data_IF_216401806036
#
_entry.id   IF_216401806036
#
_cell.length_a   1.000
_cell.length_b   1.000
_cell.length_c   1.000
_cell.angle_alpha   90.00
_cell.angle_beta   90.00
_cell.angle_gamma   90.00
#
_symmetry.space_group_name_H-M   'P 1'
#
loop_
_entity.id
_entity.type
_entity.pdbx_description
1 polymer ?
#
# COMPACT_ATOMS: atom_id res chain seq x y z
N UNK A 1 -17.00 -11.25 21.98
CA UNK A 1 -15.76 -10.84 22.57
C UNK A 1 -14.54 -10.49 21.65
N UNK A 2 -15.22 -10.44 20.33
CA UNK A 2 -14.37 -9.50 19.52
C UNK A 2 -14.21 -7.91 19.49
N UNK A 3 -15.14 -7.31 20.60
CA UNK A 3 -15.94 -6.23 20.87
C UNK A 3 -14.54 -5.59 22.01
N UNK A 4 -14.78 -6.45 22.68
CA UNK A 4 -13.30 -6.23 23.71
C UNK A 4 -12.22 -6.18 23.43
N UNK A 5 -11.88 -7.15 22.69
CA UNK A 5 -11.15 -7.58 22.21
C UNK A 5 -10.25 -5.84 20.91
N UNK A 6 -11.36 -5.25 19.65
CA UNK A 6 -11.02 -4.71 19.67
C UNK A 6 -11.00 -3.01 20.65
N UNK A 7 -11.98 -2.87 21.58
CA UNK A 7 -11.80 -2.07 22.40
C UNK A 7 -10.70 -2.07 23.27
N UNK A 8 -10.16 -3.08 23.98
CA UNK A 8 -8.36 -2.92 24.41
C UNK A 8 -7.45 -2.67 23.34
N UNK A 9 -7.51 -3.09 22.06
CA UNK A 9 -6.26 -2.67 20.99
C UNK A 9 -6.51 -0.98 20.76
N UNK A 10 -7.72 -0.68 20.31
CA UNK A 10 -8.04 0.74 20.20
C UNK A 10 -7.59 1.73 21.14
N UNK A 11 -8.14 1.02 22.55
CA UNK A 11 -7.63 2.57 23.43
C UNK A 11 -5.52 2.27 23.75
N UNK A 12 -4.98 0.69 23.39
CA UNK A 12 -3.75 1.06 23.57
C UNK A 12 -3.22 1.94 22.41
N UNK A 13 -3.92 1.77 20.72
CA UNK A 13 -3.49 2.84 19.71
C UNK A 13 -3.73 4.48 20.11
N UNK A 14 -5.25 4.24 20.67
CA UNK A 14 -5.53 5.62 21.34
C UNK A 14 -4.89 6.51 22.31
N UNK A 15 -3.44 6.04 22.98
CA UNK A 15 -2.78 5.70 24.08
C UNK A 15 -3.25 6.23 25.28
N UNK A 16 -4.07 5.78 25.97
CA UNK A 16 -5.10 5.54 26.93
C UNK A 16 -4.25 5.21 28.20
N UNK A 17 -3.58 5.44 29.17
CA UNK A 17 -2.97 4.82 30.45
C UNK A 17 -3.87 3.69 30.89
N UNK A 18 -3.61 2.23 31.27
CA UNK A 18 -2.00 1.87 31.38
C UNK A 18 -1.54 1.09 30.64
N UNK A 19 -2.12 1.25 29.35
CA UNK A 19 -1.91 0.43 28.01
C UNK A 19 -0.60 0.63 27.10
N UNK A 20 0.16 -0.21 26.67
CA UNK A 20 1.18 -0.07 25.52
C UNK A 20 2.00 1.35 25.33
N UNK A 21 0.55 1.65 24.38
CA UNK A 21 0.87 2.87 23.60
C UNK A 21 0.68 4.31 24.08
N UNK A 22 0.49 4.25 25.37
CA UNK A 22 1.01 5.19 26.52
C UNK A 22 2.41 5.63 26.54
N UNK A 23 3.22 4.94 26.77
CA UNK A 23 4.02 5.02 27.17
C UNK A 23 5.36 5.13 25.73
N UNK A 24 4.84 4.50 24.33
CA UNK A 24 5.72 4.50 22.87
C UNK A 24 5.32 6.10 22.72
N UNK A 25 4.22 6.44 22.93
CA UNK A 25 4.03 7.79 22.32
C UNK A 25 4.18 8.68 23.19
N UNK A 26 4.16 8.65 24.04
CA UNK A 26 4.25 10.04 25.15
C UNK A 26 5.62 10.40 25.52
N UNK A 27 6.55 9.27 25.17
CA UNK A 27 8.20 9.53 24.81
C UNK A 27 8.52 10.41 23.61
N UNK A 28 7.89 9.76 22.99
CA UNK A 28 8.25 10.97 21.52
C UNK A 28 7.48 12.21 21.72
N UNK A 29 6.29 12.36 22.07
CA UNK A 29 6.14 13.76 22.23
C UNK A 29 6.59 14.57 23.34
N UNK A 30 7.20 13.72 24.55
CA UNK A 30 7.70 14.69 25.84
C UNK A 30 9.35 14.92 25.33
N UNK A 31 10.02 14.15 23.98
CA UNK A 31 11.34 13.63 24.00
C UNK A 31 11.22 15.22 22.35
N UNK A 32 10.29 15.49 21.47
CA UNK A 32 9.59 16.46 20.70
C UNK A 32 9.59 17.85 21.32
N UNK A 33 9.20 17.75 22.60
CA UNK A 33 9.17 18.84 23.52
C UNK A 33 10.29 19.72 24.14
N UNK A 34 11.25 18.68 24.49
CA UNK A 34 12.33 19.18 25.16
C UNK A 34 13.37 19.69 24.17
N UNK A 35 13.63 18.68 22.82
CA UNK A 35 14.11 18.95 21.70
C UNK A 35 13.63 20.69 21.05
N UNK A 36 12.68 21.32 21.87
CA UNK A 36 12.18 22.49 20.97
C UNK A 36 11.38 22.26 19.63
N UNK A 37 11.02 20.87 18.97
CA UNK A 37 10.66 20.59 17.65
C UNK A 37 9.14 20.65 17.97
N UNK A 38 8.83 21.57 18.32
CA UNK A 38 7.57 22.57 18.80
C UNK A 38 6.04 21.93 17.24
N UNK A 39 6.97 22.18 16.16
CA UNK A 39 6.09 21.34 14.91
C UNK A 39 5.80 19.92 14.90
N UNK A 40 6.66 19.70 15.32
CA UNK A 40 6.31 17.67 15.38
C UNK A 40 5.67 17.42 16.27
N UNK A 41 6.00 18.21 17.46
CA UNK A 41 5.13 18.18 18.82
C UNK A 41 3.24 18.13 18.61
N UNK A 42 3.61 19.80 17.62
CA UNK A 42 2.45 19.50 18.03
C UNK A 42 1.18 18.74 16.29
N UNK A 43 2.04 18.05 15.60
CA UNK A 43 1.47 17.13 14.59
C UNK A 43 1.61 15.98 15.18
N UNK A 44 2.26 15.77 16.39
CA UNK A 44 2.24 14.25 16.71
C UNK A 44 1.04 14.77 17.65
N UNK A 45 0.60 15.62 18.35
CA UNK A 45 -0.44 15.62 19.57
C UNK A 45 -1.78 15.59 18.17
N UNK A 46 -1.70 16.52 17.54
CA UNK A 46 -3.05 16.70 16.46
C UNK A 46 -3.43 15.06 15.78
N UNK A 47 -2.16 14.77 15.55
CA UNK A 47 -2.56 13.13 15.19
C UNK A 47 -2.72 12.05 16.34
N UNK A 48 -2.75 12.09 17.25
CA UNK A 48 -3.11 11.51 18.66
C UNK A 48 -4.63 11.76 19.08
N UNK A 49 -4.85 12.96 18.25
CA UNK A 49 -6.17 13.68 19.04
C UNK A 49 -6.71 12.60 17.87
N UNK A 50 -6.77 12.84 16.44
CA UNK A 50 -7.41 12.52 15.54
C UNK A 50 -7.18 11.21 15.60
N UNK A 51 -6.50 10.35 15.94
CA UNK A 51 -6.25 8.82 16.17
C UNK A 51 -7.50 8.29 17.37
N UNK A 52 -7.50 9.25 18.48
CA UNK A 52 -8.54 8.90 19.51
C UNK A 52 -10.41 9.19 18.85
N UNK A 53 -10.24 9.91 18.14
CA UNK A 53 -11.83 10.33 17.61
C UNK A 53 -12.04 9.37 16.79
N UNK A 54 -11.03 9.00 15.73
CA UNK A 54 -11.26 8.03 14.97
C UNK A 54 -11.51 6.63 15.24
N UNK A 55 -11.18 6.05 16.04
CA UNK A 55 -10.95 4.67 17.48
C UNK A 55 -12.41 4.67 18.08
N UNK A 56 -12.43 5.67 18.80
CA UNK A 56 -13.60 5.87 19.15
C UNK A 56 -15.32 5.55 18.46
N UNK A 57 -15.00 6.18 17.45
CA UNK A 57 -15.82 6.36 15.69
C UNK A 57 -15.52 4.83 15.49
N UNK A 58 -14.90 4.42 15.12
CA UNK A 58 -15.01 2.90 14.80
C UNK A 58 -15.63 1.50 16.03
N UNK A 59 -15.24 1.75 17.05
CA UNK A 59 -15.71 1.24 18.09
C UNK A 59 -17.09 1.15 18.22
N UNK A 60 -17.26 2.71 18.37
CA UNK A 60 -18.89 3.17 18.33
C UNK A 60 -19.50 2.82 17.57
N UNK A 61 -19.55 2.76 16.46
CA UNK A 61 -20.28 2.99 15.09
C UNK A 61 -20.74 1.38 14.93
N UNK A 62 -19.49 0.59 15.29
CA UNK A 62 -19.38 -0.99 14.83
C UNK A 62 -20.01 -2.12 15.84
N UNK A 63 -19.86 -1.54 17.07
CA UNK A 63 -20.25 -2.29 18.18
C UNK A 63 -21.13 -1.72 19.52
N UNK A 64 -21.75 -0.75 19.51
CA UNK A 64 -22.75 0.22 19.77
C UNK A 64 -23.15 0.78 19.10
N UNK A 65 -23.37 1.63 18.49
CA UNK A 65 -24.46 1.76 17.57
C UNK A 65 -25.87 1.38 17.06
N UNK A 66 -26.94 1.92 16.75
CA UNK A 66 -27.79 1.22 15.86
C UNK A 66 -27.36 -0.03 14.74
N UNK A 67 -28.11 -0.97 14.47
CA UNK A 67 -27.64 -1.92 13.92
C UNK A 67 -27.75 -0.73 12.39
N UNK A 68 -26.86 -1.13 11.12
CA UNK A 68 -27.10 -0.58 9.85
C UNK A 68 -28.27 -1.95 9.27
N UNK A 69 -28.85 -1.39 8.02
CA UNK A 69 -30.50 -2.19 7.02
C UNK A 69 -29.83 -3.83 6.82
N UNK A 70 -28.45 -4.25 6.72
CA UNK A 70 -27.46 -4.96 6.00
C UNK A 70 -27.48 -6.02 7.29
N UNK A 71 -27.08 -5.50 8.71
CA UNK A 71 -26.75 -6.39 9.41
C UNK A 71 -28.55 -7.30 10.00
N UNK A 72 -29.71 -6.11 9.74
CA UNK A 72 -30.73 -6.81 10.60
C UNK A 72 -31.35 -7.78 9.54
N UNK A 73 -30.79 -7.72 8.02
CA UNK A 73 -31.21 -8.39 7.36
C UNK A 73 -30.97 -10.00 7.13
N UNK A 74 -28.75 -10.09 8.07
CA UNK A 74 -28.85 -10.82 8.66
C UNK A 74 -28.68 -11.91 9.76
N UNK A 75 -29.32 -12.98 9.23
CA UNK A 75 -29.83 -14.07 10.20
C UNK A 75 -29.02 -15.06 11.06
N UNK A 76 -27.61 -14.77 10.70
CA UNK A 76 -26.82 -15.94 11.19
C UNK A 76 -25.46 -15.45 11.41
N UNK A 77 -25.47 -13.99 12.53
CA UNK A 77 -24.09 -13.76 13.22
C UNK A 77 -23.66 -14.24 14.46
N UNK A 78 -22.53 -15.09 13.42
CA UNK A 78 -21.69 -15.75 14.51
C UNK A 78 -20.50 -15.02 15.11
N UNK A 79 -20.02 -15.20 16.08
CA UNK A 79 -18.84 -14.68 17.06
C UNK A 79 -17.74 -15.96 16.12
N UNK A 80 -16.81 -14.72 16.25
CA UNK A 80 -15.35 -15.72 15.34
C UNK A 80 -14.52 -16.90 15.69
N UNK A 81 -14.58 -18.17 15.11
CA UNK A 81 -14.26 -19.39 15.26
C UNK A 81 -12.82 -18.67 16.17
N UNK A 82 -12.53 -19.89 17.03
CA UNK A 82 -11.68 -20.29 18.45
C UNK A 82 -10.34 -19.89 17.38
N UNK A 83 -9.80 -20.44 16.06
CA UNK A 83 -9.05 -20.04 15.39
C UNK A 83 -8.51 -18.59 15.11
N UNK A 84 -9.37 -17.73 15.22
CA UNK A 84 -9.08 -16.21 15.34
C UNK A 84 -9.46 -15.40 16.92
N UNK A 85 -9.86 -16.19 17.59
CA UNK A 85 -10.27 -15.60 19.28
C UNK A 85 -8.96 -15.74 19.79
N UNK A 86 -8.27 -16.85 19.70
CA UNK A 86 -6.92 -17.30 20.59
C UNK A 86 -6.03 -16.10 20.18
N UNK A 87 -5.48 -15.89 18.96
CA UNK A 87 -4.17 -14.88 18.65
C UNK A 87 -4.67 -13.39 18.86
N UNK A 88 -6.46 -13.07 18.85
CA UNK A 88 -6.62 -11.27 19.44
C UNK A 88 -6.70 -11.62 20.68
N UNK A 89 -6.89 -12.31 21.70
CA UNK A 89 -6.84 -12.01 23.32
C UNK A 89 -5.53 -12.22 23.70
N UNK A 90 -4.39 -13.08 22.71
CA UNK A 90 -3.28 -13.33 23.00
C UNK A 90 -2.09 -11.52 22.82
N UNK A 91 -2.94 -11.00 21.74
CA UNK A 91 -2.38 -9.42 21.18
C UNK A 91 -3.01 -8.37 22.32
N UNK A 92 -4.34 -8.78 22.69
CA UNK A 92 -4.46 -7.73 23.65
C UNK A 92 -4.22 -8.08 24.63
N UNK A 93 -3.82 -9.63 25.47
CA UNK A 93 -3.39 -9.43 26.62
C UNK A 93 -1.46 -8.93 26.75
N UNK A 94 -0.77 -8.79 25.47
CA UNK A 94 0.34 -8.38 25.50
C UNK A 94 0.42 -7.00 25.20
N UNK A 95 -0.70 -6.18 24.80
CA UNK A 95 -0.92 -4.80 24.75
C UNK A 95 -0.85 -4.18 26.33
N UNK A 96 -1.60 -5.27 26.93
CA UNK A 96 -1.74 -4.75 28.53
C UNK A 96 -0.44 -4.88 29.16
N UNK A 97 0.36 -6.37 29.11
CA UNK A 97 1.10 -6.64 29.26
C UNK A 97 2.64 -5.19 29.18
N UNK A 98 2.42 -5.02 28.11
CA UNK A 98 3.77 -4.20 27.45
C UNK A 98 3.36 -2.83 28.22
N UNK A 99 2.21 -2.36 28.51
CA UNK A 99 2.18 -1.60 29.61
C UNK A 99 2.69 -1.25 30.89
N UNK A 100 2.10 -2.59 31.66
CA UNK A 100 2.82 -2.62 33.02
C UNK A 100 4.38 -3.30 32.69
N UNK A 101 4.79 -3.19 31.42
CA UNK A 101 6.38 -3.34 31.71
C UNK A 101 7.55 -1.74 31.27
N UNK A 102 6.47 -0.71 30.76
CA UNK A 102 6.30 0.65 30.23
C UNK A 102 6.39 1.35 31.97
N UNK A 103 5.22 0.67 32.65
CA UNK A 103 5.04 1.75 33.96
C UNK A 103 6.02 1.79 34.96
N UNK A 104 6.35 3.43 35.19
CA UNK A 104 6.82 4.10 36.03
C UNK A 104 6.81 3.32 37.16
N UNK A 105 5.63 2.50 38.26
CA UNK A 105 5.46 1.89 38.86
C UNK A 105 6.22 0.62 39.15
N UNK A 106 6.46 -0.03 37.57
CA UNK A 106 7.75 -1.05 37.73
C UNK A 106 8.61 -0.93 37.93
N UNK A 107 9.40 0.24 37.70
CA UNK A 107 10.55 0.83 37.36
C UNK A 107 11.28 0.77 35.94
N UNK A 108 10.35 0.90 35.29
CA UNK A 108 10.42 0.90 34.19
C UNK A 108 11.40 0.02 33.33
N UNK A 109 10.97 -1.21 33.37
CA UNK A 109 11.65 -2.29 33.01
C UNK A 109 11.94 -2.25 31.27
N UNK A 110 11.21 -1.84 30.64
CA UNK A 110 11.58 -1.49 28.74
C UNK A 110 12.61 -0.44 28.71
N UNK A 111 11.88 0.51 29.36
CA UNK A 111 13.26 2.19 28.93
C UNK A 111 14.55 1.27 29.46
N UNK A 112 14.84 0.66 30.77
CA UNK A 112 16.23 0.48 31.06
C UNK A 112 16.85 -0.66 30.16
N UNK A 113 16.35 -1.68 29.67
CA UNK A 113 16.65 -2.64 28.91
C UNK A 113 17.20 -2.10 27.06
N UNK A 114 16.26 -0.97 26.61
CA UNK A 114 16.65 0.18 25.43
C UNK A 114 17.38 1.21 25.61
N UNK A 115 17.55 1.51 26.80
CA UNK A 115 18.72 2.55 27.37
C UNK A 115 20.14 2.43 26.43
N UNK A 116 20.33 1.34 26.23
CA UNK A 116 22.08 1.18 25.39
C UNK A 116 21.84 1.79 24.45
N UNK A 117 20.43 1.53 23.53
CA UNK A 117 20.43 1.59 22.04
C UNK A 117 19.44 2.90 21.84
N UNK A 118 18.79 3.62 22.60
CA UNK A 118 17.43 4.86 22.63
C UNK A 118 18.36 5.67 22.92
N UNK A 119 19.24 5.61 24.14
CA UNK A 119 19.87 6.46 25.27
C UNK A 119 19.14 6.78 26.19
N UNK A 120 19.13 7.93 27.09
CA UNK A 120 18.19 8.19 28.06
C UNK A 120 16.82 8.85 28.07
N UNK A 121 15.96 8.20 28.96
CA UNK A 121 14.79 8.65 29.01
C UNK A 121 14.84 10.11 29.52
N UNK A 122 13.77 11.37 28.58
CA UNK A 122 13.82 12.53 29.19
C UNK A 122 13.20 12.54 30.75
N UNK A 123 13.60 13.59 31.27
CA UNK A 123 12.77 13.43 32.71
C UNK A 123 11.59 14.06 33.24
N UNK A 124 10.97 13.02 33.73
CA UNK A 124 9.59 13.26 34.22
C UNK A 124 8.85 14.63 34.12
N UNK A 125 8.00 14.87 32.80
CA UNK A 125 7.43 15.84 32.47
C UNK A 125 5.85 15.81 33.16
N UNK A 126 5.39 15.81 34.17
CA UNK A 126 4.04 15.25 34.64
C UNK A 126 2.74 16.48 33.73
N UNK A 127 3.51 17.69 33.55
CA UNK A 127 2.62 18.72 32.65
C UNK A 127 2.12 17.73 31.11
N UNK A 128 3.56 17.76 30.47
CA UNK A 128 3.50 16.80 29.25
C UNK A 128 2.46 15.72 29.21
N UNK A 129 2.71 14.35 30.04
CA UNK A 129 1.90 13.44 30.04
C UNK A 129 1.15 13.48 30.39
N UNK A 130 0.41 14.45 31.23
CA UNK A 130 -0.66 14.61 31.72
C UNK A 130 -1.73 15.50 30.20
N UNK A 131 -1.03 16.32 29.81
CA UNK A 131 -1.62 16.76 28.46
C UNK A 131 -1.87 15.73 27.46
N UNK A 132 -1.19 14.52 27.08
CA UNK A 132 -1.01 14.02 26.11
C UNK A 132 -2.16 12.97 26.58
N UNK A 133 -2.64 12.43 27.89
CA UNK A 133 -3.76 11.70 28.24
C UNK A 133 -4.96 12.57 27.89
N UNK A 134 -5.22 13.91 28.60
CA UNK A 134 -6.11 14.63 28.32
C UNK A 134 -6.65 14.83 27.04
N UNK A 135 -5.60 15.28 26.04
CA UNK A 135 -5.31 15.10 24.26
C UNK A 135 -6.02 14.01 23.83
N UNK A 136 -5.73 12.50 24.59
CA UNK A 136 -6.45 11.44 24.47
C UNK A 136 -7.98 11.43 24.47
N UNK A 137 -7.72 11.32 25.69
CA UNK A 137 -9.45 11.37 26.78
C UNK A 137 -10.45 12.28 26.07
N UNK A 138 -9.96 13.53 25.75
CA UNK A 138 -11.31 14.37 24.73
C UNK A 138 -11.29 14.21 23.45
N UNK A 139 -9.92 13.32 22.78
CA UNK A 139 -10.62 12.90 21.47
C UNK A 139 -11.66 11.85 21.50
N UNK A 140 -11.02 10.74 22.68
CA UNK A 140 -12.29 9.49 22.73
C UNK A 140 -13.66 10.30 22.86
N UNK A 141 -13.75 11.09 24.21
CA UNK A 141 -15.28 11.85 23.94
C UNK A 141 -15.15 12.33 22.88
N UNK A 142 -14.63 13.32 22.06
CA UNK A 142 -15.49 13.98 21.14
C UNK A 142 -15.90 12.85 20.02
N UNK A 143 -15.25 11.85 19.25
CA UNK A 143 -15.84 11.07 18.84
C UNK A 143 -17.00 10.18 19.44
N UNK A 144 -17.06 10.12 20.52
CA UNK A 144 -18.20 8.65 20.79
C UNK A 144 -19.18 10.18 21.01
N UNK A 145 -19.47 11.82 21.42
CA UNK A 145 -19.95 12.18 21.54
C UNK A 145 -20.34 12.94 20.23
N UNK A 146 -20.09 13.24 19.16
CA UNK A 146 -20.21 13.03 17.23
C UNK A 146 -20.67 11.64 17.41
N UNK A 147 -19.95 10.67 16.81
CA UNK A 147 -20.30 9.54 16.25
C UNK A 147 -21.37 8.71 16.90
N UNK A 148 -21.68 8.40 17.96
CA UNK A 148 -22.48 7.44 18.83
C UNK A 148 -23.88 8.16 19.49
N UNK A 149 -23.55 9.18 19.81
CA UNK A 149 -24.55 10.27 20.58
C UNK A 149 -25.25 11.28 19.95
N UNK A 150 -24.82 11.24 18.81
CA UNK A 150 -24.99 12.60 17.78
C UNK A 150 -25.40 13.51 18.26
N UNK A 151 -24.88 14.00 19.25
CA UNK A 151 -24.66 15.09 20.02
C UNK A 151 -23.84 16.40 19.59
N UNK A 152 -22.66 15.95 18.87
CA UNK A 152 -21.88 16.66 17.79
C UNK A 152 -21.97 16.89 16.23
N UNK A 153 -22.51 17.90 15.49
CA UNK A 153 -22.26 18.08 14.14
C UNK A 153 -21.24 18.70 13.54
N UNK A 154 -20.39 17.71 12.64
CA UNK A 154 -19.07 18.52 12.27
C UNK A 154 -19.76 19.27 11.31
N UNK A 155 -19.58 20.76 11.23
CA UNK A 155 -20.04 21.70 10.27
C UNK A 155 -19.48 22.04 9.17
N UNK A 156 -17.95 21.30 8.25
CA UNK A 156 -17.13 21.38 7.67
C UNK A 156 -17.26 20.78 6.17
N UNK A 157 -18.31 20.44 5.95
CA UNK A 157 -18.77 19.65 4.40
C UNK A 157 -17.62 19.88 3.32
N UNK A 158 -17.19 20.87 3.29
CA UNK A 158 -16.07 20.67 2.27
C UNK A 158 -14.61 20.17 2.43
N UNK A 159 -14.40 20.29 3.76
CA UNK A 159 -13.20 19.57 4.51
C UNK A 159 -13.62 17.92 4.39
N UNK A 160 -14.64 17.38 4.51
CA UNK A 160 -15.03 16.41 4.84
C UNK A 160 -15.67 15.73 3.29
N UNK A 161 -15.56 16.24 2.66
CA UNK A 161 -15.53 15.58 1.19
C UNK A 161 -14.19 15.54 0.80
N UNK A 162 -13.18 16.61 0.69
CA UNK A 162 -11.78 16.07 0.92
C UNK A 162 -11.80 15.08 1.16
N UNK A 163 -11.66 15.27 2.58
CA UNK A 163 -10.97 13.89 3.50
C UNK A 163 -11.66 11.96 2.60
N UNK A 164 -12.93 12.56 2.63
CA UNK A 164 -13.58 11.16 2.16
C UNK A 164 -13.29 10.92 0.53
N UNK A 165 -12.45 11.77 0.03
CA UNK A 165 -11.93 11.54 -0.98
C UNK A 165 -10.08 11.38 -1.12
N UNK A 166 -9.94 11.13 -0.08
CA UNK A 166 -8.43 10.28 0.28
C UNK A 166 -7.58 11.71 0.14
N UNK A 167 -7.81 13.17 0.12
CA UNK A 167 -6.97 14.43 -0.58
C UNK A 167 -7.27 14.48 -2.20
N UNK A 168 -7.40 13.26 -2.67
CA UNK A 168 -7.51 13.41 -4.27
C UNK A 168 -6.26 12.56 -4.50
N UNK A 169 -5.13 12.43 -3.44
CA UNK A 169 -4.09 11.52 -3.92
C UNK A 169 -4.00 10.42 -4.89
N UNK A 170 -5.38 9.60 -4.88
CA UNK A 170 -5.57 8.65 -6.00
C UNK A 170 -6.02 8.93 -7.13
N UNK A 171 -6.41 10.17 -7.40
CA UNK A 171 -6.47 10.60 -8.80
C UNK A 171 -5.57 11.11 -9.56
N UNK A 172 -4.63 12.08 -8.13
CA UNK A 172 -3.38 12.38 -8.70
C UNK A 172 -2.77 11.38 -9.33
N UNK A 173 -2.50 9.92 -8.45
CA UNK A 173 -1.61 9.13 -9.02
C UNK A 173 -1.94 8.70 -9.92
N UNK A 174 -3.67 8.34 -10.56
CA UNK A 174 -4.04 7.50 -11.73
C UNK A 174 -3.55 8.85 -12.81
N UNK A 175 -4.06 9.97 -12.41
CA UNK A 175 -3.58 11.00 -14.09
C UNK A 175 -2.59 10.75 -13.79
N UNK A 176 -1.00 11.12 -13.00
CA UNK A 176 0.01 11.37 -13.40
C UNK A 176 0.52 10.12 -13.44
N UNK A 177 0.61 8.54 -13.10
CA UNK A 177 1.20 7.65 -12.79
C UNK A 177 0.74 6.34 -13.92
N UNK A 178 -0.46 6.31 -13.42
CA UNK A 178 -1.22 5.02 -13.75
C UNK A 178 -1.58 5.27 -15.44
N UNK A 179 -2.35 6.34 -15.83
CA UNK A 179 -2.79 6.60 -17.66
C UNK A 179 -1.74 6.77 -18.12
N UNK A 180 -0.64 7.43 -17.98
CA UNK A 180 0.58 7.63 -18.60
C UNK A 180 0.99 6.17 -18.83
N UNK A 181 1.46 5.47 -18.03
CA UNK A 181 1.74 4.46 -18.38
C UNK A 181 0.96 3.36 -19.14
N UNK A 182 -0.61 3.46 -19.04
CA UNK A 182 -1.08 2.70 -19.68
C UNK A 182 -1.50 3.12 -20.96
N UNK A 183 -1.17 4.46 -20.93
CA UNK A 183 -1.01 5.00 -22.71
C UNK A 183 -0.18 4.46 -23.64
N UNK A 184 1.19 4.41 -23.00
CA UNK A 184 2.61 3.30 -23.08
C UNK A 184 2.08 2.03 -23.89
N UNK A 185 1.69 1.91 -22.77
CA UNK A 185 1.74 0.20 -23.00
C UNK A 185 0.73 -0.21 -24.34
N UNK A 186 -0.61 0.37 -24.28
CA UNK A 186 -1.42 0.74 -25.13
C UNK A 186 -0.58 0.97 -26.89
N UNK A 187 0.06 1.82 -26.98
CA UNK A 187 0.54 2.58 -28.26
C UNK A 187 1.99 1.29 -28.08
N UNK A 188 2.58 0.65 -27.12
CA UNK A 188 3.24 -0.85 -27.51
C UNK A 188 2.86 -1.79 -28.46
N UNK A 189 1.09 -2.13 -27.39
CA UNK A 189 1.15 -3.31 -28.18
C UNK A 189 -0.50 -2.84 -29.61
N UNK A 190 -0.70 -1.56 -29.86
CA UNK A 190 -0.90 -1.28 -31.30
C UNK A 190 -0.20 -1.00 -32.11
N UNK A 191 0.93 -0.35 -31.99
CA UNK A 191 1.64 -0.02 -32.66
C UNK A 191 2.97 -0.65 -33.10
N UNK A 192 3.60 -0.72 -31.65
CA UNK A 192 5.20 -1.48 -31.87
C UNK A 192 5.09 -2.62 -32.53
N UNK A 193 4.35 -4.33 -31.70
CA UNK A 193 3.72 -5.16 -32.05
C UNK A 193 3.33 -5.42 -33.33
N UNK A 194 2.46 -4.90 -33.77
CA UNK A 194 2.26 -5.29 -35.14
C UNK A 194 2.75 -4.65 -36.18
N UNK A 195 3.17 -3.59 -36.04
CA UNK A 195 4.00 -2.87 -37.39
C UNK A 195 5.87 -3.11 -37.21
N UNK A 196 6.22 -3.31 -36.06
CA UNK A 196 7.98 -3.74 -35.93
C UNK A 196 7.46 -5.25 -36.05
N UNK A 197 7.43 -5.40 -34.99
CA UNK A 197 8.01 -7.02 -34.58
C UNK A 197 7.24 -7.74 -35.70
N UNK A 198 5.49 -7.80 -35.90
CA UNK A 198 5.25 -9.03 -37.11
C UNK A 198 5.34 -8.37 -38.50
N UNK A 199 5.67 -7.25 -38.44
CA UNK A 199 6.35 -6.50 -39.97
C UNK A 199 7.28 -6.84 -40.68
N UNK A 200 8.12 -7.08 -39.50
CA UNK A 200 9.83 -7.67 -39.39
C UNK A 200 9.88 -9.31 -40.17
N UNK A 201 8.72 -9.60 -39.23
CA UNK A 201 8.76 -11.16 -39.45
C UNK A 201 8.40 -11.37 -40.41
N UNK A 202 6.91 -10.95 -41.12
CA UNK A 202 6.27 -10.82 -42.17
C UNK A 202 7.01 -10.48 -43.52
N UNK A 203 8.03 -9.98 -43.39
CA UNK A 203 9.10 -8.83 -44.09
C UNK A 203 10.21 -9.89 -44.80
N UNK A 204 10.54 -10.70 -43.68
CA UNK A 204 11.47 -11.55 -44.12
C UNK A 204 10.78 -12.55 -44.65
N UNK A 205 9.26 -13.47 -44.17
CA UNK A 205 8.80 -14.51 -45.18
C UNK A 205 8.27 -14.19 -46.45
N UNK A 206 7.73 -12.74 -46.75
CA UNK A 206 7.66 -12.15 -48.40
C UNK A 206 9.70 -12.82 -48.85
N UNK A 207 10.87 -11.72 -48.37
CA UNK A 207 11.31 -11.66 -48.93
C UNK A 207 11.68 -13.45 -49.39
N UNK A 208 11.76 -14.15 -48.88
CA UNK A 208 11.75 -15.88 -49.17
C UNK A 208 11.17 -15.85 -50.21
N UNK A 209 9.62 -15.79 -50.01
CA UNK A 209 8.38 -16.38 -51.21
C UNK A 209 9.13 -15.29 -52.27
N UNK A 210 9.42 -14.05 -52.53
CA UNK A 210 9.46 -13.31 -53.90
C UNK A 210 11.10 -13.88 -54.47
N UNK A 211 11.88 -14.29 -53.78
CA UNK A 211 13.41 -15.02 -54.04
C UNK A 211 12.98 -15.98 -54.79
N UNK A 212 12.55 -16.85 -53.98
CA UNK A 212 12.20 -18.36 -54.41
C UNK A 212 10.82 -18.15 -55.99
N UNK A 213 10.02 -17.58 -55.69
CA UNK A 213 9.34 -17.25 -57.02
C UNK A 213 9.84 -16.91 -58.40
N UNK A 214 10.85 -15.48 -57.60
CA UNK A 214 12.09 -14.96 -59.08
C UNK A 214 12.65 -16.24 -59.52
N UNK A 215 12.84 -17.00 -58.45
CA UNK A 215 14.47 -18.38 -59.00
C UNK A 215 13.18 -19.69 -59.68
N UNK A 216 12.09 -19.44 -59.57
CA UNK A 216 11.19 -20.04 -60.15
C UNK A 216 11.11 -19.72 -61.98
N UNK A 217 11.24 -18.84 -61.84
CA UNK A 217 11.34 -18.13 -63.21
C UNK A 217 12.58 -18.87 -64.34
N UNK A 218 13.89 -19.08 -63.71
CA UNK A 218 14.61 -19.33 -63.98
C UNK A 218 14.60 -21.35 -64.62
N UNK A 219 13.63 -21.80 -64.01
CA UNK A 219 13.26 -23.57 -64.75
C UNK A 219 12.08 -22.88 -66.20
N UNK A 220 12.52 -22.48 -67.22
CA UNK A 220 11.55 -22.64 -68.08
C UNK A 220 11.25 -23.60 -68.50
N UNK A 221 11.63 -25.13 -68.54
CA UNK A 221 11.05 -26.49 -69.16
C UNK A 221 11.63 -26.76 -70.46
N UNK A 222 12.58 -26.02 -70.61
CA UNK A 222 13.24 -26.20 -72.21
C UNK A 222 14.36 -26.51 -72.19
N UNK A 223 14.52 -28.20 -72.24
CA UNK A 223 15.95 -28.58 -72.22
C UNK A 223 16.92 -27.94 -72.73
N UNK A 224 16.87 -27.52 -74.19
CA UNK A 224 18.02 -26.63 -74.56
C UNK A 224 18.43 -25.75 -74.28
N UNK A 225 17.91 -25.12 -73.21
CA UNK A 225 18.23 -23.79 -72.26
C UNK A 225 18.95 -24.35 -70.86
N UNK A 226 18.18 -25.66 -70.49
CA UNK A 226 19.21 -26.09 -69.68
C UNK A 226 20.73 -27.21 -70.32
N UNK A 227 20.52 -26.94 -71.23
CA UNK A 227 22.38 -27.45 -71.69
C UNK A 227 23.09 -26.57 -72.44
N UNK A 228 22.49 -25.82 -72.82
CA UNK A 228 23.78 -24.16 -72.45
C UNK A 228 24.22 -23.63 -71.49
N UNK A 229 23.30 -23.82 -70.53
CA UNK A 229 23.30 -23.31 -69.26
C UNK A 229 24.59 -24.27 -68.20
N UNK A 230 24.68 -25.68 -68.74
CA UNK A 230 25.61 -26.78 -68.14
C UNK A 230 26.44 -26.82 -68.54
N UNK A 231 26.74 -26.13 -70.25
CA UNK A 231 28.26 -25.89 -71.33
C UNK A 231 28.79 -24.89 -70.56
N UNK A 232 28.02 -23.82 -70.13
CA UNK A 232 28.34 -22.42 -69.64
C UNK A 232 29.00 -22.58 -68.44
N UNK A 233 28.54 -22.93 -67.66
CA UNK A 233 28.98 -23.36 -66.35
C UNK A 233 30.42 -24.41 -66.12
N UNK A 234 30.20 -25.33 -67.06
CA UNK A 234 31.34 -25.98 -67.07
C UNK A 234 32.76 -25.58 -67.32
N UNK A 235 32.43 -24.83 -68.81
CA UNK A 235 33.78 -23.72 -68.88
C UNK A 235 34.09 -22.82 -68.22
N UNK A 236 33.34 -21.99 -67.35
CA UNK A 236 33.46 -21.24 -66.43
C UNK A 236 34.35 -22.18 -65.16
N UNK A 237 33.83 -23.02 -65.09
CA UNK A 237 34.16 -23.98 -63.79
C UNK A 237 35.98 -24.35 -63.77
N UNK A 238 35.83 -24.72 -65.73
CA UNK A 238 36.72 -25.16 -65.98
C UNK A 238 38.22 -23.95 -66.46
N UNK A 239 37.89 -22.64 -66.73
CA UNK A 239 38.42 -21.75 -66.58
C UNK A 239 39.14 -20.77 -65.26
N UNK A 240 38.13 -20.77 -64.36
CA UNK A 240 38.55 -20.43 -62.71
C UNK A 240 39.91 -22.14 -62.79
N UNK A 241 39.15 -23.08 -62.44
CA UNK A 241 40.48 -24.11 -62.24
C UNK A 241 41.93 -23.97 -63.31
N UNK A 242 41.88 -23.70 -63.97
CA UNK A 242 43.51 -23.29 -64.77
C UNK A 242 43.69 -22.15 -64.58
N UNK A 243 42.79 -20.88 -63.84
CA UNK A 243 43.38 -19.75 -63.54
C UNK A 243 43.98 -19.66 -62.05
N UNK A 244 43.67 -21.03 -61.25
CA UNK A 244 44.16 -21.18 -59.72
C UNK A 244 45.04 -21.93 -59.56
#
# INVERSE_FOLDING_TARGET
>A
MTALTFVIGGLALAGVPPLVGFFSKDLILVTALEERHYVLWLMGTGAALLTAIYTARAAGRTFFGTPGPAVKEAHHLHEAPGSMAVPLWVLAALSVAGGVLGATWTGEPLQHFLRPVVGAKPAHAPLAEGLAVAVAVLGLLLGWAGYVTGRLRVGAPALAETVARRFYIEAAYDLLVVRPLKFGARVSAAAIDPLVIDGAVNGVGRLVQVAGTGLRHLQTGYVRAYAAVLLAGTVIALGYWLIR
#
